data_IF_625973089752
#
_entry.id   IF_625973089752
#
_cell.length_a   1.000
_cell.length_b   1.000
_cell.length_c   1.000
_cell.angle_alpha   90.00
_cell.angle_beta   90.00
_cell.angle_gamma   90.00
#
_symmetry.space_group_name_H-M   'P 1'
#
loop_
_entity.id
_entity.type
_entity.pdbx_description
1 polymer ?
#
# COMPACT_ATOMS: atom_id res chain seq x y z
N UNK A 1 -4.96 23.44 -7.42
CA UNK A 1 -5.28 22.83 -8.61
C UNK A 1 -4.70 20.92 -8.91
N UNK A 2 -5.81 20.39 -9.34
CA UNK A 2 -5.85 19.15 -9.82
C UNK A 2 -4.58 18.95 -10.61
N UNK A 3 -3.81 17.93 -10.73
CA UNK A 3 -3.23 17.26 -11.60
C UNK A 3 -3.44 16.46 -12.44
N UNK A 4 -2.74 15.98 -13.68
CA UNK A 4 -3.32 15.45 -14.93
C UNK A 4 -4.02 14.36 -13.99
N UNK A 5 -3.58 13.61 -13.23
CA UNK A 5 -3.91 12.72 -12.37
C UNK A 5 -5.33 12.40 -11.99
N UNK A 6 -4.94 13.53 -11.20
CA UNK A 6 -6.78 13.60 -10.29
C UNK A 6 -7.72 13.97 -11.42
N UNK A 7 -7.60 15.03 -12.51
CA UNK A 7 -8.50 15.02 -13.22
C UNK A 7 -9.14 13.82 -14.10
N UNK A 8 -8.32 12.51 -14.24
CA UNK A 8 -8.27 11.12 -14.93
C UNK A 8 -9.37 10.87 -13.83
N UNK A 9 -8.93 10.58 -12.60
CA UNK A 9 -9.86 10.05 -11.85
C UNK A 9 -10.92 10.72 -11.51
N UNK A 10 -11.32 11.72 -11.38
CA UNK A 10 -12.60 12.64 -11.51
C UNK A 10 -13.90 12.00 -12.67
N UNK A 11 -12.37 11.78 -13.75
CA UNK A 11 -13.62 11.64 -15.20
C UNK A 11 -13.65 10.48 -15.12
N UNK A 12 -13.18 9.07 -14.31
CA UNK A 12 -13.61 7.90 -14.12
C UNK A 12 -14.76 7.81 -12.82
N UNK A 13 -14.99 8.81 -12.27
CA UNK A 13 -16.11 8.75 -10.79
C UNK A 13 -15.41 8.29 -10.14
N UNK A 14 -13.67 8.48 -9.23
CA UNK A 14 -13.54 8.48 -8.18
C UNK A 14 -12.65 9.68 -7.59
N UNK A 15 -13.12 9.55 -6.05
CA UNK A 15 -12.61 10.55 -5.36
C UNK A 15 -11.70 10.12 -4.45
N UNK A 16 -10.52 11.01 -4.47
CA UNK A 16 -9.71 10.99 -3.46
C UNK A 16 -10.40 11.56 -1.96
N UNK A 17 -9.90 10.86 -1.12
CA UNK A 17 -10.85 11.04 0.35
C UNK A 17 -9.46 10.92 1.22
N UNK A 18 -9.81 11.99 2.91
CA UNK A 18 -8.46 11.93 3.57
C UNK A 18 -7.56 12.72 3.19
N UNK A 19 -6.58 13.10 4.12
CA UNK A 19 -5.95 14.20 3.99
C UNK A 19 -4.33 13.21 4.42
N UNK A 20 -3.41 13.36 3.75
CA UNK A 20 -2.13 13.08 4.04
C UNK A 20 -1.40 13.57 5.16
N UNK A 21 -1.14 12.53 6.10
CA UNK A 21 -0.60 13.00 7.37
C UNK A 21 0.73 14.27 7.21
N UNK A 22 1.15 15.25 7.79
CA UNK A 22 2.67 15.32 7.64
C UNK A 22 3.90 14.55 8.66
N UNK A 23 4.36 13.57 7.59
CA UNK A 23 5.01 12.49 7.94
C UNK A 23 5.85 12.23 6.64
N UNK A 24 6.81 12.05 7.24
CA UNK A 24 8.14 12.18 6.43
C UNK A 24 8.72 10.80 5.49
N UNK A 25 7.96 9.61 6.60
CA UNK A 25 8.54 8.50 6.33
C UNK A 25 7.88 7.96 6.84
N UNK A 26 6.59 6.54 5.75
CA UNK A 26 5.61 5.44 6.35
C UNK A 26 6.26 4.25 5.68
N UNK A 27 5.37 2.87 5.83
CA UNK A 27 4.71 2.10 5.56
C UNK A 27 3.17 2.52 4.99
N UNK A 28 2.78 2.41 3.62
CA UNK A 28 1.49 2.57 3.59
C UNK A 28 1.10 1.04 3.11
N UNK A 29 -0.03 0.81 3.90
CA UNK A 29 -1.02 -0.45 3.42
C UNK A 29 -1.89 0.00 2.38
N UNK A 30 -1.85 -1.07 1.38
CA UNK A 30 -3.09 0.11 0.53
C UNK A 30 -4.16 -1.74 0.19
N UNK A 31 -5.15 -1.76 0.65
CA UNK A 31 -6.01 -2.90 0.41
C UNK A 31 -7.53 -2.08 0.32
N UNK A 32 -8.64 -2.74 -0.50
CA UNK A 32 -7.96 -4.10 -1.76
C UNK A 32 -7.78 -3.97 -2.38
N UNK A 33 -6.70 -4.92 -2.63
CA UNK A 33 -5.72 -5.47 -3.94
C UNK A 33 -6.73 -6.71 -4.73
N UNK A 34 -7.50 -6.65 -5.74
CA UNK A 34 -8.16 -7.61 -5.63
C UNK A 34 -8.25 -7.96 -7.57
N UNK A 35 -7.85 -6.73 -8.35
CA UNK A 35 -7.66 -6.77 -9.29
C UNK A 35 -6.06 -5.89 -9.90
N UNK A 36 -5.79 -6.32 -11.53
CA UNK A 36 -4.44 -5.56 -11.60
C UNK A 36 -4.57 -4.39 -12.23
N UNK A 37 -5.81 -3.73 -12.37
CA UNK A 37 -6.31 -2.31 -12.80
C UNK A 37 -5.89 -1.45 -10.90
N UNK A 38 -5.97 -2.09 -9.90
CA UNK A 38 -6.04 -1.09 -8.37
C UNK A 38 -4.71 -0.53 -8.23
N UNK A 39 -4.05 -1.17 -8.92
CA UNK A 39 -2.23 -0.89 -9.21
C UNK A 39 -2.05 0.57 -9.93
N UNK A 40 -3.07 0.59 -11.25
CA UNK A 40 -3.00 1.62 -11.86
C UNK A 40 -3.95 3.15 -10.91
N UNK A 41 -4.95 2.37 -10.63
CA UNK A 41 -6.00 3.49 -9.65
C UNK A 41 -4.73 4.46 -8.66
N UNK A 42 -4.03 2.97 -7.91
CA UNK A 42 -2.88 3.42 -6.77
C UNK A 42 -2.00 4.58 -7.12
N UNK A 43 -1.32 3.89 -8.58
CA UNK A 43 -0.53 5.10 -9.18
C UNK A 43 -0.56 6.43 -9.47
N UNK A 44 -2.34 6.72 -9.66
CA UNK A 44 -2.52 7.89 -9.63
C UNK A 44 -3.19 8.66 -8.70
N UNK A 45 -3.45 7.93 -7.78
CA UNK A 45 -3.85 8.37 -6.58
C UNK A 45 -2.65 9.06 -5.46
N UNK A 46 -1.62 8.37 -5.86
CA UNK A 46 -0.24 8.86 -4.77
C UNK A 46 0.72 10.02 -5.39
N UNK A 47 -0.29 9.82 -7.20
CA UNK A 47 0.77 10.99 -7.67
C UNK A 47 -0.07 12.37 -7.76
N UNK A 48 -1.59 12.37 -7.53
CA UNK A 48 -2.17 13.27 -6.79
C UNK A 48 -1.76 13.87 -5.93
N UNK A 49 -1.37 13.16 -4.98
CA UNK A 49 -1.24 13.21 -3.35
C UNK A 49 0.16 14.16 -3.35
N UNK A 50 1.24 13.84 -4.40
CA UNK A 50 2.83 14.45 -4.50
C UNK A 50 3.66 13.92 -3.39
N UNK A 51 3.37 12.97 -2.85
CA UNK A 51 4.24 12.02 -2.04
C UNK A 51 5.57 11.61 -2.45
N UNK A 52 6.47 11.46 -2.21
CA UNK A 52 7.42 10.86 -2.74
C UNK A 52 7.50 9.21 -2.59
N UNK A 53 7.44 8.26 -3.29
CA UNK A 53 6.70 6.85 -2.75
C UNK A 53 7.72 5.63 -3.75
N UNK A 54 7.65 4.90 -3.30
CA UNK A 54 8.01 3.58 -4.21
C UNK A 54 6.93 2.10 -4.04
N UNK A 55 6.71 1.12 -4.89
CA UNK A 55 5.69 0.38 -4.43
C UNK A 55 6.80 -1.26 -4.45
N UNK A 56 6.09 -1.47 -3.43
CA UNK A 56 7.48 -2.78 -2.93
C UNK A 56 6.14 -4.06 -4.30
N UNK A 57 7.22 -4.61 -5.02
CA UNK A 57 7.01 -5.72 -5.68
C UNK A 57 7.63 -6.71 -6.22
N UNK A 58 7.34 -8.38 -6.55
CA UNK A 58 8.04 -9.34 -6.34
C UNK A 58 9.07 -9.26 -7.37
N UNK A 59 10.32 -9.64 -6.87
CA UNK A 59 11.53 -9.68 -7.71
C UNK A 59 10.99 -10.55 -9.14
N UNK A 60 10.17 -11.03 -9.54
CA UNK A 60 9.91 -12.35 -10.84
C UNK A 60 9.27 -11.28 -11.39
N UNK A 61 8.65 -9.99 -11.15
CA UNK A 61 8.29 -8.95 -11.94
C UNK A 61 9.01 -8.15 -12.93
N UNK A 62 10.36 -7.74 -12.11
CA UNK A 62 11.69 -7.26 -12.64
C UNK A 62 12.52 -8.14 -13.98
N UNK A 63 11.51 -8.53 -15.11
CA UNK A 63 12.23 -9.33 -16.62
C UNK A 63 12.41 -8.66 -17.23
N UNK A 64 12.89 -8.35 -18.71
CA UNK A 64 13.03 -7.82 -19.89
C UNK A 64 11.76 -8.25 -20.69
N UNK A 65 10.95 -6.72 -21.18
CA UNK A 65 11.01 -5.55 -20.67
C UNK A 65 9.77 -5.12 -19.76
N UNK A 66 9.34 -5.99 -19.22
CA UNK A 66 8.44 -5.56 -17.87
C UNK A 66 9.13 -4.51 -16.74
N UNK A 67 10.57 -5.05 -16.77
CA UNK A 67 11.90 -4.24 -15.50
C UNK A 67 11.53 -2.58 -15.97
N UNK A 68 11.92 -2.33 -17.09
CA UNK A 68 11.06 -1.41 -17.50
C UNK A 68 10.26 0.03 -17.28
N UNK A 69 8.95 -0.77 -17.57
CA UNK A 69 7.45 -0.74 -16.94
C UNK A 69 7.81 -0.44 -15.23
N UNK A 70 7.96 -1.47 -14.61
CA UNK A 70 7.79 -1.53 -13.05
C UNK A 70 9.13 -0.29 -12.27
N UNK A 71 9.78 -0.08 -13.46
CA UNK A 71 10.81 0.97 -12.66
C UNK A 71 10.09 2.17 -12.97
N UNK A 72 9.68 2.18 -14.03
CA UNK A 72 8.98 4.05 -14.22
C UNK A 72 7.49 4.01 -13.73
N UNK A 73 6.98 2.88 -13.34
CA UNK A 73 5.86 2.63 -12.19
C UNK A 73 6.37 3.23 -10.67
N UNK A 74 7.59 2.77 -10.23
CA UNK A 74 8.34 3.82 -8.96
C UNK A 74 8.38 2.66 -7.89
N UNK A 75 8.09 1.49 -9.03
CA UNK A 75 8.27 0.15 -8.37
C UNK A 75 10.15 -0.48 -7.77
N UNK A 76 10.28 -1.00 -6.83
CA UNK A 76 11.44 -1.66 -5.88
C UNK A 76 10.87 -3.19 -6.18
N UNK A 77 12.07 -3.79 -6.80
CA UNK A 77 12.31 -5.52 -6.45
C UNK A 77 12.26 -5.85 -5.20
N UNK A 78 11.52 -7.23 -3.95
CA UNK A 78 12.26 -7.57 -3.40
C UNK A 78 12.00 -9.43 -3.39
N UNK A 79 12.86 -9.87 -2.81
CA UNK A 79 12.85 -10.97 -2.96
C UNK A 79 11.74 -12.02 -1.60
N UNK A 80 10.35 -11.98 -2.02
CA UNK A 80 9.51 -12.41 -0.89
C UNK A 80 9.63 -11.60 0.33
N UNK A 81 8.22 -10.54 0.50
CA UNK A 81 8.04 -9.86 1.69
C UNK A 81 8.17 -10.83 3.04
N UNK A 82 8.63 -11.86 2.58
CA UNK A 82 8.28 -13.03 4.15
C UNK A 82 9.94 -12.69 4.17
N UNK A 83 11.36 -12.97 3.56
CA UNK A 83 12.20 -12.48 3.94
C UNK A 83 12.67 -11.67 4.35
N UNK A 84 14.04 -12.20 5.58
CA UNK A 84 14.33 -11.11 6.26
C UNK A 84 15.63 -9.83 5.74
N UNK A 85 16.02 -9.97 4.30
CA UNK A 85 17.04 -9.44 3.24
C UNK A 85 15.55 -8.47 3.01
N UNK A 86 14.26 -8.63 2.59
CA UNK A 86 13.37 -7.55 2.09
C UNK A 86 13.17 -6.37 3.42
N UNK A 87 12.70 -6.61 4.71
CA UNK A 87 12.30 -5.95 5.67
C UNK A 87 13.45 -5.29 6.09
N UNK A 88 15.37 -5.61 5.61
CA UNK A 88 16.66 -4.96 6.12
C UNK A 88 16.45 -3.84 4.79
N UNK A 89 15.84 -4.63 3.36
CA UNK A 89 16.37 -3.62 2.69
C UNK A 89 15.60 -2.55 2.63
N UNK A 90 14.55 -2.55 3.12
CA UNK A 90 12.91 -1.46 3.09
C UNK A 90 13.66 -0.44 4.15
N UNK A 91 14.00 -0.98 5.12
CA UNK A 91 14.20 -0.25 6.49
C UNK A 91 15.23 0.60 6.27
N UNK A 92 16.67 0.13 5.78
CA UNK A 92 17.95 0.61 5.27
C UNK A 92 17.40 2.12 4.19
N UNK A 93 16.77 1.92 3.04
CA UNK A 93 16.09 2.58 1.95
C UNK A 93 15.52 3.66 2.54
N UNK A 94 14.85 3.35 3.78
CA UNK A 94 13.81 4.38 4.83
C UNK A 94 14.64 5.16 5.52
N UNK A 95 16.04 4.37 5.89
CA UNK A 95 17.01 5.54 7.09
C UNK A 95 17.68 6.36 5.91
N UNK A 96 17.92 5.97 4.79
CA UNK A 96 18.76 6.64 4.17
C UNK A 96 18.17 7.86 3.06
N UNK A 97 16.59 7.98 3.53
CA UNK A 97 15.86 8.91 3.02
C UNK A 97 15.42 10.13 3.52
N UNK A 98 15.73 11.15 3.43
CA UNK A 98 14.68 12.93 3.99
C UNK A 98 13.20 12.01 3.87
N UNK A 99 12.86 11.65 2.83
CA UNK A 99 11.36 11.57 2.84
C UNK A 99 11.10 10.53 1.88
N UNK A 100 10.49 9.60 2.15
CA UNK A 100 9.70 8.48 1.34
C UNK A 100 8.99 7.48 2.25
N UNK A 101 7.77 7.47 1.03
CA UNK A 101 6.95 6.17 1.83
C UNK A 101 6.77 5.17 0.72
N UNK A 102 6.79 3.92 2.07
CA UNK A 102 7.09 2.47 0.55
C UNK A 102 5.64 2.25 0.98
N UNK A 103 5.05 1.79 -0.41
CA UNK A 103 3.58 1.24 -0.47
C UNK A 103 3.44 -0.17 -0.74
N UNK A 104 2.85 -0.89 -0.01
CA UNK A 104 2.84 -2.62 -0.11
C UNK A 104 1.41 -3.13 -0.33
N UNK A 105 1.15 -4.02 -0.91
CA UNK A 105 -0.35 -4.69 -0.46
C UNK A 105 -0.19 -5.64 0.32
N UNK A 106 -0.81 -5.78 1.77
CA UNK A 106 -0.30 -7.17 2.46
C UNK A 106 -1.00 -8.21 2.25
N UNK A 107 -2.13 -8.29 0.78
CA UNK A 107 -2.69 -9.70 0.50
C UNK A 107 -1.46 -10.31 -0.03
N UNK A 108 -0.51 -9.59 -0.99
CA UNK A 108 0.01 -9.60 -1.55
C UNK A 108 0.33 -10.59 -2.93
N UNK A 109 -0.92 -10.77 -3.37
CA UNK A 109 -1.76 -11.10 -4.55
C UNK A 109 -2.90 -10.57 -4.88
N UNK A 110 -3.20 -10.85 -5.82
CA UNK A 110 -4.91 -10.62 -6.07
C UNK A 110 -5.95 -11.66 -6.09
N UNK A 111 -5.48 -13.00 -5.43
CA UNK A 111 -6.58 -13.88 -5.24
C UNK A 111 -7.13 -13.68 -3.60
N UNK A 112 -8.21 -14.34 -3.30
CA UNK A 112 -8.05 -14.44 -2.05
C UNK A 112 -6.88 -15.19 -1.25
N UNK A 113 -6.65 -14.51 -0.27
CA UNK A 113 -5.86 -15.00 0.44
C UNK A 113 -6.64 -15.53 1.82
N UNK A 114 -5.86 -16.32 2.68
CA UNK A 114 -6.78 -16.72 4.43
C UNK A 114 -6.26 -15.53 5.04
N UNK A 115 -5.01 -15.43 4.73
CA UNK A 115 -3.66 -14.94 6.22
C UNK A 115 -2.80 -14.02 4.84
N UNK A 116 -3.06 -12.29 5.82
CA UNK A 116 -2.12 -11.49 5.11
C UNK A 116 -0.61 -11.61 5.16
N UNK A 117 0.61 -11.08 4.62
CA UNK A 117 1.84 -11.53 4.54
C UNK A 117 2.15 -9.96 5.82
N UNK A 118 2.51 -10.89 7.07
CA UNK A 118 3.35 -9.81 7.95
C UNK A 118 4.38 -8.87 7.42
N UNK A 119 4.61 -8.75 6.50
CA UNK A 119 5.87 -8.39 6.14
C UNK A 119 6.37 -7.03 5.92
N UNK A 120 5.04 -6.46 6.03
CA UNK A 120 4.15 -4.55 6.12
C UNK A 120 4.62 -4.07 7.59
N UNK A 121 4.37 -5.31 8.54
CA UNK A 121 4.56 -4.83 10.13
C UNK A 121 6.16 -4.84 10.38
N UNK A 122 6.66 -5.66 10.65
CA UNK A 122 8.08 -5.89 10.40
C UNK A 122 9.08 -4.74 9.49
N UNK A 123 8.76 -4.37 8.36
CA UNK A 123 9.47 -3.44 8.03
C UNK A 123 8.93 -2.16 9.02
N UNK A 124 7.62 -2.11 9.37
CA UNK A 124 7.40 -0.24 10.21
C UNK A 124 8.25 -0.65 11.28
N UNK A 125 8.45 -1.57 11.85
CA UNK A 125 8.39 -1.91 13.05
C UNK A 125 10.41 -1.56 13.31
N UNK A 126 11.11 -2.29 12.22
CA UNK A 126 12.19 -2.11 11.69
C UNK A 126 12.61 -0.96 11.53
N UNK A 127 12.24 -0.51 10.93
CA UNK A 127 12.50 1.52 10.16
C UNK A 127 11.92 2.02 11.52
N UNK A 128 11.06 1.70 12.56
CA UNK A 128 10.64 2.78 13.03
C UNK A 128 9.91 3.74 12.79
N UNK A 129 8.88 3.65 11.87
CA UNK A 129 8.56 4.13 11.19
C UNK A 129 6.39 4.27 11.10
N UNK A 130 5.52 5.17 11.24
CA UNK A 130 4.38 4.47 11.31
C UNK A 130 3.44 3.65 10.51
N UNK A 131 2.37 3.10 9.97
CA UNK A 131 1.52 2.63 9.15
C UNK A 131 0.81 3.37 8.38
N UNK A 132 0.57 3.60 7.53
CA UNK A 132 -0.54 4.61 7.12
C UNK A 132 -1.26 3.16 6.12
N UNK A 133 -3.13 3.80 6.14
CA UNK A 133 -4.05 2.55 5.75
C UNK A 133 -4.21 3.76 5.10
N UNK A 134 -4.30 3.23 3.64
CA UNK A 134 -5.08 3.55 2.41
C UNK A 134 -6.02 2.47 1.85
N UNK A 135 -6.64 2.76 1.14
CA UNK A 135 -8.03 2.26 0.58
C UNK A 135 -8.49 2.66 -0.70
N UNK A 136 -8.71 1.15 -1.55
CA UNK A 136 -9.18 1.74 -2.71
C UNK A 136 -10.88 0.65 -2.37
N UNK A 137 -11.94 1.98 -2.40
CA UNK A 137 -13.16 1.59 -2.73
C UNK A 137 -14.04 1.50 -3.98
N UNK A 138 -14.37 0.36 -4.53
CA UNK A 138 -14.77 0.29 -5.63
C UNK A 138 -16.52 0.83 -5.73
N UNK A 139 -17.32 0.13 -4.36
CA UNK A 139 -18.58 0.55 -3.94
C UNK A 139 -19.28 2.09 -3.90
N UNK A 140 -17.77 2.63 -3.40
CA UNK A 140 -18.25 3.91 -2.81
C UNK A 140 -17.70 5.10 -4.07
N UNK A 141 -16.69 4.50 -4.92
CA UNK A 141 -16.01 4.86 -5.86
C UNK A 141 -14.90 6.18 -5.31
N UNK A 142 -14.51 5.62 -3.91
CA UNK A 142 -13.60 6.63 -3.70
C UNK A 142 -11.69 5.70 -3.15
N UNK A 143 -11.05 6.33 -2.99
CA UNK A 143 -9.42 6.17 -2.65
C UNK A 143 -9.10 7.33 -2.01
N UNK A 144 -8.15 6.53 -1.38
CA UNK A 144 -7.19 7.92 0.19
C UNK A 144 -6.58 7.45 1.11
N UNK A 145 -6.40 8.22 2.30
CA UNK A 145 -6.06 7.84 3.31
C UNK A 145 -7.42 7.37 4.32
N UNK A 146 -7.18 6.51 5.22
CA UNK A 146 -8.41 6.23 6.19
C UNK A 146 -7.81 5.79 7.67
N UNK A 147 -6.08 6.17 7.97
CA UNK A 147 -5.98 5.99 9.00
C UNK A 147 -4.65 6.11 9.08
N UNK A 148 -3.91 6.22 10.52
CA UNK A 148 -2.42 6.33 10.46
C UNK A 148 -2.30 5.42 12.03
N UNK A 149 -1.56 4.48 11.95
CA UNK A 149 -1.02 3.63 13.23
C UNK A 149 0.26 3.98 13.80
N UNK A 150 0.29 4.46 14.94
CA UNK A 150 1.64 4.89 14.80
C UNK A 150 2.16 3.90 16.23
N UNK A 151 1.14 3.19 16.97
CA UNK A 151 1.71 2.42 17.61
C UNK A 151 1.83 1.24 17.18
N UNK A 152 3.09 0.49 17.09
CA UNK A 152 3.00 -0.93 15.99
C UNK A 152 3.77 -1.95 16.51
N UNK A 153 4.00 -1.43 18.19
CA UNK A 153 4.56 -2.80 19.21
C UNK A 153 3.81 -3.96 18.76
N UNK A 154 2.79 -4.01 19.45
CA UNK A 154 1.90 -5.59 19.04
C UNK A 154 1.28 -5.33 17.81
N UNK A 155 1.38 -6.68 17.02
CA UNK A 155 0.96 -7.20 15.84
C UNK A 155 -0.78 -7.42 15.95
N UNK A 156 -1.45 -7.78 17.08
CA UNK A 156 -2.75 -8.09 17.08
C UNK A 156 -3.32 -6.91 17.14
N UNK A 157 -2.55 -5.90 17.96
CA UNK A 157 -3.60 -4.54 17.80
C UNK A 157 -3.37 -3.92 16.51
N UNK A 158 -2.23 -3.92 16.12
CA UNK A 158 -2.20 -3.28 14.62
C UNK A 158 -3.13 -3.90 13.43
N UNK A 159 -3.49 -5.04 13.64
CA UNK A 159 -4.35 -6.14 12.87
C UNK A 159 -5.85 -5.64 13.23
N UNK A 160 -6.09 -5.48 14.49
CA UNK A 160 -7.03 -4.73 14.52
C UNK A 160 -7.74 -3.27 14.24
N UNK A 161 -6.97 -2.66 14.80
CA UNK A 161 -7.01 -1.22 13.73
C UNK A 161 -7.18 -1.29 12.58
N UNK A 162 -6.90 -1.98 11.53
CA UNK A 162 -6.89 -2.28 10.66
C UNK A 162 -7.86 -2.68 9.61
N UNK A 163 -8.35 -3.98 10.31
CA UNK A 163 -9.22 -4.53 10.47
C UNK A 163 -10.78 -3.40 10.33
N UNK A 164 -10.82 -2.98 11.60
CA UNK A 164 -11.83 -1.61 12.00
C UNK A 164 -11.76 -0.65 10.80
N UNK A 165 -10.72 -0.14 10.18
CA UNK A 165 -10.81 1.06 9.14
C UNK A 165 -11.04 0.41 7.81
N UNK A 166 -11.13 -0.95 7.74
CA UNK A 166 -11.03 -2.02 6.20
C UNK A 166 -12.65 -2.11 6.35
N UNK A 167 -13.45 -2.17 7.38
CA UNK A 167 -14.38 -2.19 7.51
C UNK A 167 -15.53 -1.66 6.85
N UNK A 168 -16.51 -2.91 5.71
CA UNK A 168 -17.11 -1.97 4.92
C UNK A 168 -16.42 -2.05 3.75
N UNK A 169 -15.41 -1.60 3.58
CA UNK A 169 -14.43 -1.52 2.07
C UNK A 169 -14.37 -2.29 1.08
N UNK A 170 -14.98 -1.51 -0.15
CA UNK A 170 -15.21 -3.47 -1.23
C UNK A 170 -13.86 -3.38 -2.13
N UNK A 171 -13.41 -4.33 -2.66
CA UNK A 171 -12.29 -4.50 -3.64
C UNK A 171 -13.89 -4.83 -4.95
N UNK A 172 -12.77 -4.79 -6.43
CA UNK A 172 -13.14 -4.88 -7.47
C UNK A 172 -14.04 -6.10 -7.77
N UNK A 173 -13.55 -7.34 -6.49
CA UNK A 173 -14.12 -8.55 -6.70
C UNK A 173 -14.43 -8.66 -5.17
N UNK A 174 -15.22 -8.10 -4.35
CA UNK A 174 -15.33 -8.15 -2.53
C UNK A 174 -15.32 -9.55 -2.40
N UNK A 175 -15.42 -10.60 -3.28
CA UNK A 175 -15.61 -11.92 -2.73
C UNK A 175 -13.84 -12.53 -2.52
N UNK A 176 -12.82 -11.80 -3.21
CA UNK A 176 -11.55 -12.00 -2.98
C UNK A 176 -10.84 -11.56 -1.97
N UNK A 177 -11.47 -9.98 -1.70
CA UNK A 177 -11.18 -9.52 -0.26
C UNK A 177 -11.62 -9.82 1.44
N UNK A 178 -10.35 -10.38 2.09
CA UNK A 178 -11.13 -10.95 3.70
C UNK A 178 -10.09 -9.98 4.41
N UNK A 179 -10.69 -9.68 5.71
CA UNK A 179 -10.04 -8.66 7.07
C UNK A 179 -8.86 -9.96 7.33
N UNK A 180 -7.52 -9.84 7.71
CA UNK A 180 -6.83 -10.72 8.67
C UNK A 180 -7.66 -11.20 9.64
N UNK A 181 -7.73 -12.41 10.00
CA UNK A 181 -8.03 -12.78 11.38
C UNK A 181 -6.49 -12.89 12.32
N UNK A 182 -7.57 -12.48 13.57
CA UNK A 182 -6.43 -12.54 14.69
C UNK A 182 -6.68 -13.32 15.68
N UNK A 183 -5.54 -14.16 15.36
CA UNK A 183 -5.35 -15.44 16.46
C UNK A 183 -5.60 -15.19 17.74
#
# INVERSE_FOLDING_TARGET
MKTISGKVLDRLGWKITGEFPDIKQSIIIFAPHTAHIDALYGKLGVTELGIKYKFLSKKELFFFPMNLVMKKFGSIAVRGVKNQNAIYQVAELLHNSDELHIIISPEGWIKKVSDWNKGFYYMALKAKVPIIVASLDYKEKEMGIKGVIYNIEDYNSVVNQINSIYKGVSGKRPDQFVLQSTA
#
